data_IF_145268724254
#
_entry.id   IF_145268724254
#
_cell.length_a   1.000
_cell.length_b   1.000
_cell.length_c   1.000
_cell.angle_alpha   90.00
_cell.angle_beta   90.00
_cell.angle_gamma   90.00
#
_symmetry.space_group_name_H-M   'P 1'
#
loop_
_entity.id
_entity.type
_entity.pdbx_description
1 polymer ?
#
# COMPACT_ATOMS: atom_id res chain seq x y z
N UNK A 1 -28.95 -9.66 40.38
CA UNK A 1 -28.63 -8.56 40.92
C UNK A 1 -26.64 -8.34 40.04
N UNK A 2 -27.33 -6.98 39.61
CA UNK A 2 -26.26 -6.39 39.08
C UNK A 2 -25.59 -5.17 39.51
N UNK A 3 -24.42 -5.00 39.64
CA UNK A 3 -23.51 -3.94 40.17
C UNK A 3 -24.32 -2.57 40.38
N UNK A 4 -24.07 -1.59 41.22
CA UNK A 4 -24.52 -0.63 41.26
C UNK A 4 -23.91 0.59 41.06
N UNK A 5 -22.67 0.62 40.39
CA UNK A 5 -22.37 1.85 40.08
C UNK A 5 -21.02 1.18 38.68
N UNK A 6 -20.68 2.30 37.63
CA UNK A 6 -20.04 1.91 36.74
C UNK A 6 -18.81 2.41 36.82
N UNK A 7 -18.69 3.22 37.77
CA UNK A 7 -17.44 4.16 38.01
C UNK A 7 -16.24 3.57 38.38
N UNK A 8 -16.15 2.30 38.59
CA UNK A 8 -15.24 1.11 38.63
C UNK A 8 -14.40 0.78 37.31
N UNK A 9 -15.36 0.75 36.53
CA UNK A 9 -15.15 0.58 34.99
C UNK A 9 -14.58 1.70 33.99
N UNK A 10 -14.76 2.88 34.37
CA UNK A 10 -13.95 3.89 33.63
C UNK A 10 -12.82 4.24 34.89
N UNK A 11 -11.58 4.10 34.42
CA UNK A 11 -10.46 4.64 34.43
C UNK A 11 -9.58 4.37 33.26
N UNK A 12 -9.88 5.87 32.24
CA UNK A 12 -9.08 6.44 31.24
C UNK A 12 -7.44 5.97 31.63
N UNK A 13 -6.96 6.28 30.56
CA UNK A 13 -5.09 6.61 30.71
C UNK A 13 -4.69 4.90 30.63
N UNK A 14 -4.10 4.40 29.47
CA UNK A 14 -3.23 5.25 28.55
C UNK A 14 -4.26 5.19 26.80
N UNK A 15 -4.25 7.05 26.72
CA UNK A 15 -4.34 6.99 25.80
C UNK A 15 -3.05 7.28 25.57
N UNK A 16 -2.16 6.55 24.87
CA UNK A 16 -0.55 6.30 23.65
C UNK A 16 -1.38 7.99 23.21
N UNK A 17 -0.83 8.99 23.73
CA UNK A 17 -0.45 10.38 23.36
C UNK A 17 0.72 10.22 22.27
N UNK A 18 0.87 9.51 21.42
CA UNK A 18 2.95 9.45 20.97
C UNK A 18 1.98 9.35 19.55
N UNK A 19 1.68 10.89 18.62
CA UNK A 19 1.51 11.36 17.54
C UNK A 19 2.57 10.83 16.92
N UNK A 20 3.34 9.95 17.29
CA UNK A 20 4.13 9.13 16.05
C UNK A 20 3.70 7.65 16.08
N UNK A 21 2.88 7.42 14.71
CA UNK A 21 3.22 5.70 14.99
C UNK A 21 4.83 5.10 14.67
N UNK A 22 5.27 3.99 15.70
CA UNK A 22 6.07 3.57 15.74
C UNK A 22 6.61 3.18 14.59
N UNK A 23 7.98 3.42 13.98
CA UNK A 23 8.98 3.16 13.02
C UNK A 23 8.25 1.99 12.55
N UNK A 24 7.94 2.22 11.12
CA UNK A 24 7.29 0.98 10.37
C UNK A 24 7.93 -0.80 10.87
N UNK A 25 7.72 -1.38 11.72
CA UNK A 25 7.54 -2.77 12.02
C UNK A 25 7.62 -3.75 11.32
N UNK A 26 7.13 -4.02 10.26
CA UNK A 26 6.58 -4.82 9.41
C UNK A 26 8.20 -5.14 8.75
N UNK A 27 7.79 -6.63 8.58
CA UNK A 27 9.84 -7.57 8.26
C UNK A 27 8.57 -8.12 6.29
N UNK A 28 9.14 -8.20 5.55
CA UNK A 28 8.96 -8.76 4.35
C UNK A 28 10.25 -9.29 3.55
N UNK A 29 9.81 -10.58 2.77
CA UNK A 29 11.56 -10.63 1.89
C UNK A 29 11.15 -9.72 1.01
N UNK A 30 12.50 -9.40 0.43
CA UNK A 30 12.85 -8.95 -0.75
C UNK A 30 12.46 -9.65 -2.05
N UNK A 31 11.70 -9.06 -3.02
CA UNK A 31 10.66 -9.86 -4.25
C UNK A 31 11.28 -8.83 -5.41
N UNK A 32 11.88 -9.80 -6.38
CA UNK A 32 11.95 -8.48 -8.02
C UNK A 32 11.22 -9.46 -8.69
N UNK A 33 10.06 -7.99 -8.86
CA UNK A 33 8.91 -8.26 -9.34
C UNK A 33 9.27 -8.31 -10.87
N UNK A 34 10.55 -8.17 -11.43
CA UNK A 34 10.90 -8.01 -12.88
C UNK A 34 10.96 -9.53 -13.38
N UNK A 35 12.04 -10.69 -12.47
CA UNK A 35 12.35 -11.61 -12.08
C UNK A 35 11.30 -12.68 -11.42
N UNK A 36 10.05 -12.44 -11.00
CA UNK A 36 9.58 -13.03 -10.20
C UNK A 36 9.38 -13.82 -9.00
N UNK A 37 11.09 -13.82 -8.42
CA UNK A 37 11.54 -14.49 -7.66
C UNK A 37 12.07 -13.41 -6.25
N UNK A 38 11.67 -14.30 -5.18
CA UNK A 38 12.79 -13.28 -4.47
C UNK A 38 14.41 -13.46 -4.67
N UNK A 39 14.50 -12.26 -3.80
CA UNK A 39 16.51 -12.28 -3.67
C UNK A 39 17.15 -12.97 -2.98
N UNK A 40 17.99 -14.00 -2.96
CA UNK A 40 18.71 -15.28 -2.01
C UNK A 40 20.08 -14.21 -1.39
N UNK A 41 20.23 -14.52 -0.75
CA UNK A 41 21.69 -14.15 0.17
C UNK A 41 22.18 -15.35 0.70
N UNK A 42 23.15 -15.99 0.50
CA UNK A 42 23.60 -17.40 1.35
C UNK A 42 22.58 -18.57 1.38
N UNK A 43 21.80 -18.61 0.54
CA UNK A 43 20.53 -19.81 0.43
C UNK A 43 19.40 -19.52 1.32
N UNK A 44 19.21 -18.12 2.09
CA UNK A 44 18.04 -17.73 2.52
C UNK A 44 17.63 -16.59 1.70
N UNK A 45 16.02 -16.28 1.60
CA UNK A 45 15.86 -14.94 1.07
C UNK A 45 16.25 -13.74 2.10
N UNK A 46 16.25 -12.60 1.43
CA UNK A 46 17.17 -11.38 2.06
C UNK A 46 15.51 -10.93 2.79
N UNK A 47 15.35 -10.44 4.12
CA UNK A 47 14.80 -10.29 4.95
C UNK A 47 14.72 -8.49 4.93
N UNK A 48 13.87 -7.60 4.77
CA UNK A 48 14.06 -6.40 4.44
C UNK A 48 12.60 -5.60 5.47
N UNK A 49 12.79 -4.58 6.07
CA UNK A 49 12.25 -3.70 7.23
C UNK A 49 12.00 -2.70 6.60
N UNK A 50 11.29 -1.71 7.68
CA UNK A 50 10.62 -0.29 7.36
C UNK A 50 10.90 0.22 6.34
N UNK A 51 10.96 1.10 5.54
CA UNK A 51 10.64 1.94 4.13
C UNK A 51 10.79 0.57 2.98
N UNK A 52 11.92 -0.35 3.08
CA UNK A 52 11.93 -1.12 1.70
C UNK A 52 10.22 -2.08 2.10
N UNK A 53 10.28 -2.56 3.17
CA UNK A 53 9.36 -3.56 3.44
C UNK A 53 7.53 -2.77 3.02
N UNK A 54 7.34 -1.23 3.29
CA UNK A 54 6.32 -0.50 2.59
C UNK A 54 6.73 -0.80 1.17
N UNK A 55 7.50 -0.20 0.15
CA UNK A 55 8.02 -0.84 -1.09
C UNK A 55 7.25 -1.51 -1.79
N UNK A 56 7.71 -2.91 -0.95
CA UNK A 56 7.70 -3.87 -1.36
C UNK A 56 6.31 -4.46 -1.39
N UNK A 57 5.33 -3.86 -0.57
CA UNK A 57 4.04 -4.36 0.07
C UNK A 57 3.03 -3.39 -1.17
N UNK A 58 3.19 -1.64 -1.25
CA UNK A 58 2.80 -1.24 -2.41
C UNK A 58 2.97 -1.61 -3.49
N UNK A 59 4.14 -2.35 -3.85
CA UNK A 59 3.91 -3.00 -5.52
C UNK A 59 3.34 -3.85 -5.64
N UNK A 60 3.04 -5.22 -4.02
CA UNK A 60 2.25 -5.78 -4.18
C UNK A 60 0.46 -5.71 -4.36
N UNK A 61 0.39 -4.64 -3.91
CA UNK A 61 -1.13 -4.06 -3.96
C UNK A 61 -1.48 -3.77 -5.25
N UNK A 62 -0.20 -3.01 -6.13
CA UNK A 62 -1.04 -2.80 -7.38
C UNK A 62 -0.48 -3.39 -8.47
N UNK A 63 -0.02 -4.51 -8.21
CA UNK A 63 0.13 -5.40 -8.77
C UNK A 63 -0.96 -6.83 -8.73
N UNK A 64 -1.74 -6.58 -7.68
CA UNK A 64 -3.13 -7.67 -7.44
C UNK A 64 -4.22 -6.53 -7.98
N UNK A 65 -5.04 -7.30 -8.60
CA UNK A 65 -6.51 -7.40 -9.24
C UNK A 65 -7.60 -7.29 -7.93
N UNK A 66 -8.26 -6.84 -7.59
CA UNK A 66 -9.46 -6.97 -6.16
C UNK A 66 -9.99 -8.34 -6.98
N UNK A 67 -10.94 -8.74 -6.19
CA UNK A 67 -11.81 -10.38 -6.48
C UNK A 67 -11.27 -11.19 -7.43
N UNK A 68 -10.02 -10.94 -8.20
CA UNK A 68 -9.71 -11.97 -8.64
C UNK A 68 -9.26 -13.42 -8.16
N UNK A 69 -8.43 -13.26 -6.64
CA UNK A 69 -8.12 -14.61 -6.47
C UNK A 69 -8.78 -14.81 -4.98
N UNK A 70 -9.52 -15.76 -4.87
CA UNK A 70 -10.38 -16.49 -3.81
C UNK A 70 -9.38 -16.12 -2.37
N UNK A 71 -8.10 -16.45 -2.59
CA UNK A 71 -7.58 -16.07 -0.92
C UNK A 71 -7.55 -14.48 -0.21
N UNK A 72 -7.80 -13.70 -1.17
CA UNK A 72 -8.01 -12.38 -0.62
C UNK A 72 -9.83 -12.02 -0.50
N UNK A 73 -10.12 -12.70 -0.68
CA UNK A 73 -12.05 -12.84 -0.12
C UNK A 73 -11.98 -12.11 1.00
N UNK A 74 -13.11 -11.35 0.92
CA UNK A 74 -13.21 -10.93 2.77
C UNK A 74 -11.81 -9.66 3.11
N UNK A 75 -11.37 -9.74 2.34
CA UNK A 75 -10.11 -8.64 2.64
C UNK A 75 -9.61 -7.65 1.50
N UNK A 76 -9.83 -6.11 2.20
CA UNK A 76 -9.70 -4.84 1.39
C UNK A 76 -7.80 -4.84 0.54
N UNK A 77 -7.69 -5.74 -0.51
CA UNK A 77 -6.34 -5.60 -0.72
C UNK A 77 -6.50 -5.76 -2.39
N UNK A 78 -5.26 -5.35 -2.72
CA UNK A 78 -5.12 -4.98 -4.23
C UNK A 78 -6.16 -3.68 -4.90
N UNK A 79 -6.43 -3.74 -6.73
CA UNK A 79 -6.99 -2.56 -7.07
C UNK A 79 -7.03 -3.04 -8.00
N UNK A 80 -8.23 -2.04 -8.53
CA UNK A 80 -9.41 -2.31 -9.41
C UNK A 80 -8.56 -1.76 -10.59
N UNK A 81 -7.80 -2.00 -11.56
CA UNK A 81 -7.20 -1.03 -12.97
C UNK A 81 -6.86 -2.00 -14.29
N UNK A 82 -7.66 -3.43 -13.96
CA UNK A 82 -7.29 -4.12 -15.59
C UNK A 82 -8.54 -3.63 -16.22
N UNK A 83 -9.91 -2.73 -15.69
CA UNK A 83 -10.69 -2.84 -16.75
C UNK A 83 -10.56 -1.43 -17.26
N UNK A 84 -9.36 -0.40 -16.96
CA UNK A 84 -9.06 1.03 -17.10
C UNK A 84 -7.74 0.88 -17.97
N UNK A 85 -7.07 -0.32 -17.91
CA UNK A 85 -6.04 -0.90 -19.01
C UNK A 85 -6.26 -0.74 -20.23
N UNK A 86 -6.14 -0.46 -21.77
CA UNK A 86 -6.67 -1.09 -22.60
C UNK A 86 -8.20 -0.50 -23.51
N UNK A 87 -9.25 0.12 -21.95
CA UNK A 87 -9.91 1.32 -22.62
C UNK A 87 -10.64 2.12 -23.24
N UNK A 88 -10.79 2.45 -24.08
CA UNK A 88 -11.37 3.37 -24.53
C UNK A 88 -11.93 5.02 -24.45
N UNK A 89 -11.19 4.65 -23.22
CA UNK A 89 -11.94 6.52 -22.23
C UNK A 89 -10.67 7.21 -22.26
N UNK A 90 -11.17 7.99 -21.91
CA UNK A 90 -10.02 9.39 -22.30
C UNK A 90 -9.05 9.24 -20.95
N UNK A 91 -7.90 10.01 -21.67
CA UNK A 91 -6.48 9.87 -21.00
C UNK A 91 -6.81 10.17 -19.78
N UNK A 92 -7.25 11.31 -19.08
CA UNK A 92 -7.54 12.42 -18.18
C UNK A 92 -8.37 11.78 -17.23
N UNK A 93 -9.45 10.58 -17.33
CA UNK A 93 -10.29 9.80 -16.86
C UNK A 93 -9.53 8.46 -16.45
N UNK A 94 -8.96 7.79 -16.98
CA UNK A 94 -7.89 6.65 -16.75
C UNK A 94 -6.98 7.44 -15.82
N UNK A 95 -6.19 8.47 -15.53
CA UNK A 95 -5.66 8.74 -14.89
C UNK A 95 -6.31 9.13 -13.58
N UNK A 96 -7.32 10.06 -13.75
CA UNK A 96 -7.92 10.25 -12.49
C UNK A 96 -8.68 9.24 -11.81
N UNK A 97 -9.11 7.88 -12.52
CA UNK A 97 -9.57 7.08 -12.14
C UNK A 97 -8.04 5.87 -11.01
N UNK A 98 -6.65 5.59 -12.04
CA UNK A 98 -6.05 4.69 -11.41
C UNK A 98 -5.66 5.36 -10.46
N UNK A 99 -5.45 6.70 -10.02
CA UNK A 99 -4.80 8.08 -9.16
C UNK A 99 -6.15 7.51 -7.63
N UNK A 100 -7.11 7.59 -8.32
CA UNK A 100 -8.20 7.33 -7.09
C UNK A 100 -8.21 5.75 -6.62
N UNK A 101 -7.99 5.08 -7.63
CA UNK A 101 -7.87 3.64 -7.09
C UNK A 101 -6.74 3.03 -6.51
N UNK A 102 -5.42 3.63 -6.62
CA UNK A 102 -3.91 3.71 -5.48
C UNK A 102 -4.59 4.15 -4.58
N UNK A 103 -5.05 5.41 -4.18
CA UNK A 103 -4.79 6.08 -3.18
C UNK A 103 -5.66 5.17 -2.26
N UNK A 104 -7.15 5.49 -2.70
CA UNK A 104 -8.01 4.20 -1.51
C UNK A 104 -7.27 3.05 -1.17
N UNK A 105 -6.57 2.46 -1.96
CA UNK A 105 -6.41 0.87 -1.67
C UNK A 105 -4.55 1.01 -0.78
N UNK A 106 -4.27 2.28 -1.08
CA UNK A 106 -2.72 2.32 -0.13
C UNK A 106 -2.68 2.79 0.94
N UNK A 107 -3.75 3.56 1.02
CA UNK A 107 -4.23 4.35 2.41
C UNK A 107 -4.82 3.42 3.69
N UNK A 108 -5.44 1.96 2.95
CA UNK A 108 -5.29 1.13 4.09
C UNK A 108 -4.12 0.77 5.25
N UNK A 109 -3.10 0.58 4.70
CA UNK A 109 -1.63 0.79 5.12
C UNK A 109 -1.91 2.00 6.50
N UNK A 110 -1.57 1.66 7.55
CA UNK A 110 -1.84 2.69 8.39
C UNK A 110 -0.81 3.28 8.69
N UNK A 111 0.62 2.88 7.53
CA UNK A 111 1.77 3.60 7.39
C UNK A 111 1.87 4.63 6.75
N UNK A 112 0.48 4.77 5.70
CA UNK A 112 0.76 5.35 4.35
C UNK A 112 -0.11 6.66 4.94
N UNK A 113 0.16 8.07 4.74
CA UNK A 113 -0.66 9.19 5.39
C UNK A 113 -1.05 10.08 3.77
N UNK A 114 -0.33 9.92 2.64
CA UNK A 114 -0.45 10.61 1.96
C UNK A 114 0.23 10.34 0.45
N UNK A 115 -0.11 10.17 -0.92
CA UNK A 115 0.31 10.16 -2.01
C UNK A 115 0.22 11.37 -3.00
N UNK A 116 1.33 11.95 -3.44
CA UNK A 116 1.20 13.22 -4.06
C UNK A 116 2.42 12.70 -5.16
N UNK A 117 2.72 14.01 -6.01
CA UNK A 117 3.49 14.48 -7.01
C UNK A 117 3.58 13.09 -8.18
N UNK A 118 2.29 13.13 -8.94
CA UNK A 118 1.66 12.03 -9.33
C UNK A 118 1.99 12.33 -11.04
N UNK A 119 2.95 11.17 -11.90
CA UNK A 119 3.41 11.34 -13.37
C UNK A 119 2.64 9.55 -13.56
N UNK A 120 1.77 10.50 -15.28
CA UNK A 120 1.92 9.00 -15.73
C UNK A 120 2.55 9.14 -17.06
N UNK A 121 3.07 8.05 -17.29
CA UNK A 121 3.45 7.94 -18.63
C UNK A 121 3.00 6.75 -19.80
N UNK A 122 3.10 6.54 -21.31
CA UNK A 122 2.29 5.61 -21.56
C UNK A 122 3.32 5.21 -23.19
N UNK A 123 4.13 4.51 -23.15
CA UNK A 123 4.32 3.49 -24.16
C UNK A 123 4.05 2.67 -24.45
N UNK A 124 3.38 2.64 -26.12
CA UNK A 124 2.36 1.90 -26.14
C UNK A 124 1.50 1.07 -25.90
N UNK A 125 1.63 0.16 -24.97
CA UNK A 125 0.47 -0.53 -24.36
C UNK A 125 1.07 -0.40 -22.83
N UNK A 126 1.98 -0.06 -22.56
CA UNK A 126 2.79 -0.02 -20.86
C UNK A 126 2.75 1.03 -20.14
N UNK A 127 2.08 0.97 -19.09
CA UNK A 127 1.88 2.11 -18.60
C UNK A 127 3.38 2.55 -17.55
N UNK A 128 3.80 3.69 -17.38
CA UNK A 128 4.98 3.89 -15.82
C UNK A 128 4.40 4.72 -15.10
N UNK A 129 3.59 4.59 -14.05
CA UNK A 129 2.64 5.61 -12.69
C UNK A 129 4.17 5.33 -12.03
N UNK A 130 4.34 7.15 -11.81
CA UNK A 130 5.18 7.66 -10.47
C UNK A 130 4.31 7.93 -9.30
N UNK A 131 4.63 8.34 -8.48
CA UNK A 131 4.03 9.03 -7.40
C UNK A 131 4.93 9.29 -5.93
N UNK A 132 5.03 10.06 -4.96
CA UNK A 132 5.58 9.97 -3.89
C UNK A 132 4.46 9.58 -2.92
N UNK A 133 5.06 8.56 -2.20
CA UNK A 133 4.46 8.33 -0.68
C UNK A 133 4.58 9.05 0.75
N UNK A 134 4.01 9.70 1.26
CA UNK A 134 4.21 10.66 2.44
C UNK A 134 3.91 9.29 3.73
N UNK A 135 5.11 8.61 4.56
CA UNK A 135 4.65 7.94 5.57
C UNK A 135 4.17 8.98 6.66
N UNK A 136 3.90 8.28 7.71
CA UNK A 136 3.63 8.40 9.44
C UNK A 136 4.27 8.99 10.15
N UNK A 137 5.61 8.76 9.61
CA UNK A 137 6.90 8.93 10.40
C UNK A 137 7.74 10.42 9.50
N UNK A 138 7.20 10.82 8.37
CA UNK A 138 7.67 11.75 7.91
C UNK A 138 8.92 11.75 6.67
N UNK A 139 9.10 10.33 6.69
CA UNK A 139 9.49 9.94 5.42
C UNK A 139 8.75 9.60 4.33
N UNK A 140 9.92 10.51 3.43
CA UNK A 140 9.46 10.44 2.03
C UNK A 140 9.75 9.16 0.66
N UNK A 141 9.05 8.40 0.53
CA UNK A 141 9.30 7.58 -0.52
C UNK A 141 8.95 7.73 -1.84
N UNK A 142 9.83 7.54 -3.21
CA UNK A 142 9.17 7.72 -4.35
C UNK A 142 8.82 6.42 -4.60
N UNK A 143 7.82 5.75 -5.19
CA UNK A 143 7.14 5.05 -5.59
C UNK A 143 7.40 5.36 -7.97
N UNK A 144 8.11 4.07 -8.59
CA UNK A 144 7.20 4.16 -9.81
C UNK A 144 7.19 2.11 -10.04
N UNK A 145 5.91 1.80 -10.86
CA UNK A 145 5.28 1.19 -11.06
C UNK A 145 5.32 0.70 -12.29
N UNK A 146 5.52 -0.29 -13.28
CA UNK A 146 5.19 -0.57 -14.45
C UNK A 146 4.27 -1.87 -14.62
N UNK A 147 3.17 -1.20 -15.25
CA UNK A 147 1.83 -1.93 -15.47
C UNK A 147 1.46 -2.31 -16.86
#
# INVERSE_FOLDING_TARGET
>A
MFPDDISDYIKNEDYINDNTLPAFTGKTFLYDFNKGDFIYKNGAPVEVDGIKAIQIWIEKVIRTERFKFNIYDGVDYGVTIEDLIGSNLPRGFIESEMKREFTESLLTNPYIEELINWSFKIDGSEWTISFTVITTTEEVLEMGVEI
#
